data_IF_054830908522
#
_entry.id   IF_054830908522
#
_cell.length_a   1.000
_cell.length_b   1.000
_cell.length_c   1.000
_cell.angle_alpha   90.00
_cell.angle_beta   90.00
_cell.angle_gamma   90.00
#
_symmetry.space_group_name_H-M   'P 1'
#
loop_
_entity.id
_entity.type
_entity.pdbx_description
1 polymer ?
#
# COMPACT_ATOMS: atom_id res chain seq x y z
N UNK A 1 16.77 21.66 -8.66
CA UNK A 1 17.30 20.17 -7.91
C UNK A 1 17.16 19.79 -6.81
N UNK A 2 17.31 18.68 -5.70
CA UNK A 2 17.25 19.20 -4.54
C UNK A 2 18.31 17.98 -3.88
N UNK A 3 19.63 18.83 -2.80
CA UNK A 3 20.38 17.71 -2.65
C UNK A 3 20.48 17.24 -1.72
N UNK A 4 19.76 16.93 -0.59
CA UNK A 4 19.35 16.31 0.05
C UNK A 4 17.39 15.59 0.34
N UNK A 5 17.48 14.65 0.43
CA UNK A 5 16.19 13.51 0.60
C UNK A 5 14.84 14.69 1.54
N UNK A 6 15.69 15.63 2.31
CA UNK A 6 14.36 15.83 3.78
C UNK A 6 14.03 17.01 2.53
N UNK A 7 14.72 17.76 1.77
CA UNK A 7 14.28 19.10 0.95
C UNK A 7 12.64 18.48 0.57
N UNK A 8 12.25 17.05 0.14
CA UNK A 8 11.33 16.69 -0.21
C UNK A 8 9.84 16.20 0.53
N UNK A 9 10.78 16.73 2.45
CA UNK A 9 9.17 16.59 3.64
C UNK A 9 8.46 18.11 3.14
N UNK A 10 7.31 17.91 2.62
CA UNK A 10 6.73 19.43 3.02
C UNK A 10 6.31 20.30 4.05
N UNK A 11 6.32 21.24 4.21
CA UNK A 11 6.13 21.92 5.46
C UNK A 11 5.29 21.33 6.27
N UNK A 12 5.43 21.05 7.92
CA UNK A 12 3.92 20.91 8.84
C UNK A 12 3.87 19.64 8.05
N UNK A 13 4.72 18.57 7.79
CA UNK A 13 5.04 17.07 7.76
C UNK A 13 5.97 16.63 8.29
N UNK A 14 6.15 15.03 8.94
CA UNK A 14 7.08 14.87 9.42
C UNK A 14 7.28 13.49 8.47
N UNK A 15 8.82 12.89 9.13
CA UNK A 15 9.23 11.47 8.59
C UNK A 15 8.60 10.28 9.50
N UNK A 16 7.79 9.70 9.29
CA UNK A 16 7.78 8.42 9.95
C UNK A 16 7.94 7.29 10.06
N UNK A 17 8.45 7.10 8.41
CA UNK A 17 9.59 5.80 8.64
C UNK A 17 10.21 6.07 6.90
N UNK A 18 11.35 5.39 6.77
CA UNK A 18 11.89 5.76 5.41
C UNK A 18 12.53 4.30 5.24
N UNK A 19 13.12 3.68 3.76
CA UNK A 19 13.97 2.93 3.26
C UNK A 19 14.63 3.29 1.97
N UNK A 20 15.88 2.79 2.11
CA UNK A 20 17.16 3.15 1.28
C UNK A 20 17.60 1.86 0.93
N UNK A 21 17.44 2.18 -0.32
CA UNK A 21 17.88 0.67 -1.68
C UNK A 21 17.68 1.25 -2.94
N UNK A 22 18.22 0.15 -3.89
CA UNK A 22 18.11 0.23 -5.36
C UNK A 22 17.08 0.12 -6.22
N UNK A 23 16.31 1.42 -6.40
CA UNK A 23 14.75 0.97 -7.07
C UNK A 23 14.63 0.89 -8.56
N UNK A 24 15.64 1.06 -9.05
CA UNK A 24 15.50 1.28 -11.14
C UNK A 24 16.84 0.41 -11.31
N UNK A 25 17.54 -0.15 -10.98
CA UNK A 25 18.80 -1.26 -11.21
C UNK A 25 19.98 -0.36 -11.25
N UNK A 26 20.09 0.94 -10.93
CA UNK A 26 21.24 1.36 -10.95
C UNK A 26 22.53 1.18 -10.13
N UNK A 27 22.23 1.04 -9.20
CA UNK A 27 23.18 0.41 -8.23
C UNK A 27 23.72 1.83 -7.34
N UNK A 28 22.31 2.94 -7.53
CA UNK A 28 22.83 3.95 -6.31
C UNK A 28 21.46 3.84 -5.17
N UNK A 29 21.89 4.28 -4.12
CA UNK A 29 20.55 4.24 -3.14
C UNK A 29 19.79 5.26 -3.11
N UNK A 30 18.50 4.82 -3.82
CA UNK A 30 17.23 5.71 -4.12
C UNK A 30 16.43 5.31 -2.22
N UNK A 31 15.72 6.50 -1.78
CA UNK A 31 14.70 6.66 -1.25
C UNK A 31 13.48 6.34 -1.24
N UNK A 32 12.92 5.91 -0.63
CA UNK A 32 11.48 6.20 0.22
C UNK A 32 10.59 6.23 0.91
N UNK A 33 10.00 8.30 1.49
CA UNK A 33 9.91 8.39 2.87
C UNK A 33 8.11 8.49 2.88
N UNK A 34 7.81 7.50 3.70
CA UNK A 34 6.50 7.70 4.62
C UNK A 34 6.47 8.97 5.48
N UNK A 35 5.62 9.76 5.18
CA UNK A 35 5.08 10.83 5.81
C UNK A 35 3.95 11.16 6.68
N UNK A 36 3.43 11.47 7.78
CA UNK A 36 2.54 12.11 8.19
C UNK A 36 2.74 13.66 8.47
N UNK A 37 1.47 14.32 8.13
CA UNK A 37 1.39 15.51 8.71
C UNK A 37 0.83 15.96 9.98
N UNK A 38 1.36 16.91 10.65
CA UNK A 38 1.19 17.16 12.23
C UNK A 38 2.63 17.62 12.58
N UNK A 39 1.95 17.59 14.28
CA UNK A 39 3.03 18.54 15.13
C UNK A 39 3.90 17.34 15.56
N UNK A 40 3.57 15.68 15.66
CA UNK A 40 3.75 14.67 16.20
C UNK A 40 3.58 13.28 15.29
N UNK A 41 4.18 12.24 14.85
CA UNK A 41 3.85 10.98 14.75
C UNK A 41 2.94 10.35 15.09
N UNK A 42 2.16 10.10 15.69
CA UNK A 42 0.76 9.66 16.58
C UNK A 42 -0.49 9.21 15.40
N UNK A 43 -0.68 8.16 16.03
CA UNK A 43 -1.49 6.83 15.67
C UNK A 43 -3.29 7.05 15.81
N UNK A 44 -2.80 7.74 17.35
CA UNK A 44 -4.55 8.39 17.39
C UNK A 44 -4.93 9.88 16.72
N UNK A 45 -4.19 10.96 16.70
CA UNK A 45 -4.75 12.14 16.12
C UNK A 45 -3.78 12.47 15.40
N UNK A 46 -2.77 11.52 14.66
CA UNK A 46 -1.91 12.27 13.50
C UNK A 46 -2.75 12.46 12.33
N UNK A 47 -2.42 13.55 11.70
CA UNK A 47 -2.84 13.79 10.48
C UNK A 47 -3.03 12.85 8.83
N UNK A 48 -3.26 13.53 7.80
CA UNK A 48 -2.72 12.67 6.56
C UNK A 48 -1.34 11.83 6.46
N UNK A 49 -1.42 10.98 5.75
CA UNK A 49 0.04 10.32 5.43
C UNK A 49 0.11 10.27 4.10
N UNK A 50 1.63 10.68 3.73
CA UNK A 50 2.16 10.47 2.24
C UNK A 50 3.11 9.53 1.89
N UNK A 51 3.14 8.94 0.79
CA UNK A 51 4.71 8.37 0.19
C UNK A 51 5.16 9.29 -0.78
N UNK A 52 6.30 9.08 -0.44
CA UNK A 52 7.36 10.24 -1.34
C UNK A 52 8.63 9.05 -1.89
N UNK A 53 8.59 8.92 -3.41
CA UNK A 53 10.11 7.96 -3.71
C UNK A 53 10.73 8.50 -4.77
N UNK A 54 11.60 8.88 -4.28
CA UNK A 54 13.17 9.60 -4.93
C UNK A 54 13.96 8.81 -5.26
N UNK A 55 14.51 9.10 -6.53
CA UNK A 55 15.63 8.66 -7.11
C UNK A 55 16.97 8.97 -7.10
N UNK A 56 18.18 8.51 -6.52
CA UNK A 56 19.49 9.24 -6.84
C UNK A 56 19.71 9.19 -8.31
N UNK A 57 20.50 10.46 -8.63
CA UNK A 57 20.78 11.04 -10.09
C UNK A 57 22.56 10.89 -9.97
N UNK A 58 23.10 10.72 -11.21
CA UNK A 58 24.51 10.53 -11.22
C UNK A 58 25.23 12.17 -10.86
N UNK A 59 24.68 12.78 -10.73
CA UNK A 59 24.79 14.85 -10.18
C UNK A 59 25.50 14.61 -8.84
N UNK A 60 23.95 13.66 -8.04
CA UNK A 60 23.92 13.70 -6.80
C UNK A 60 22.86 14.38 -5.83
N UNK A 61 22.21 14.63 -6.83
CA UNK A 61 21.46 15.43 -6.96
C UNK A 61 20.11 14.15 -6.65
N UNK A 62 18.83 14.57 -6.37
CA UNK A 62 17.86 13.58 -5.99
C UNK A 62 15.99 14.44 -7.01
N UNK A 63 16.07 12.88 -7.78
CA UNK A 63 14.51 13.09 -8.52
C UNK A 63 13.52 12.73 -7.71
N UNK A 64 12.31 13.09 -7.28
CA UNK A 64 10.71 12.45 -7.02
C UNK A 64 10.09 12.28 -8.49
N UNK A 65 9.86 11.22 -8.14
CA UNK A 65 9.41 10.01 -9.23
C UNK A 65 7.90 9.48 -8.85
N UNK A 66 7.59 9.81 -7.23
CA UNK A 66 5.97 9.68 -7.15
C UNK A 66 5.78 10.44 -5.26
N UNK A 67 4.74 10.96 -5.20
CA UNK A 67 4.04 11.90 -4.05
C UNK A 67 2.76 10.94 -4.07
N UNK A 68 2.27 10.27 -3.13
CA UNK A 68 1.12 9.81 -3.10
C UNK A 68 0.46 10.03 -1.90
N UNK A 69 -0.91 10.77 -1.79
CA UNK A 69 -1.74 10.87 -0.71
C UNK A 69 -1.75 9.72 -0.23
N UNK A 70 -2.83 8.97 -0.88
CA UNK A 70 -3.64 8.04 -0.12
C UNK A 70 -3.33 6.21 -0.66
N UNK A 71 -1.89 6.34 -1.02
CA UNK A 71 -1.76 4.82 -0.86
C UNK A 71 -0.91 4.64 1.10
N UNK A 72 -1.05 5.29 1.60
CA UNK A 72 -0.92 4.64 3.09
C UNK A 72 -2.15 4.86 3.79
N UNK A 73 -2.60 4.12 4.29
CA UNK A 73 -3.36 4.14 5.32
C UNK A 73 -3.77 5.33 6.39
N UNK A 74 -4.46 5.77 6.53
CA UNK A 74 -4.28 7.29 7.55
C UNK A 74 -4.79 6.27 9.13
N UNK A 75 -4.38 6.67 10.40
CA UNK A 75 -4.37 6.69 11.48
C UNK A 75 -5.40 5.88 11.78
N UNK A 76 -6.42 6.61 11.32
CA UNK A 76 -8.00 5.85 12.11
C UNK A 76 -8.55 4.94 11.09
N UNK A 77 -7.62 4.70 9.83
CA UNK A 77 -8.19 3.32 9.40
C UNK A 77 -7.39 1.86 10.08
N UNK A 78 -6.42 2.14 11.34
CA UNK A 78 -5.91 0.97 11.76
C UNK A 78 -6.99 0.42 13.03
N UNK A 79 -8.41 0.78 13.42
CA UNK A 79 -9.12 0.88 14.39
C UNK A 79 -8.50 0.78 15.49
N UNK A 80 -8.94 -0.15 16.54
CA UNK A 80 -8.14 -0.30 18.06
C UNK A 80 -6.97 -0.43 17.83
N UNK A 81 -6.17 -0.77 16.68
CA UNK A 81 -4.98 -1.21 16.45
C UNK A 81 -4.10 0.10 16.62
N UNK A 82 -2.77 0.27 17.36
CA UNK A 82 -1.49 1.35 16.83
C UNK A 82 -0.77 0.34 16.11
N UNK A 83 -1.17 1.20 14.92
CA UNK A 83 -0.37 1.04 13.84
C UNK A 83 0.62 2.08 12.70
N UNK A 84 1.56 1.42 12.08
CA UNK A 84 1.92 2.17 10.54
C UNK A 84 2.85 1.21 9.74
N UNK A 85 2.63 2.10 8.53
CA UNK A 85 3.11 1.17 7.20
C UNK A 85 4.22 0.86 7.51
N UNK A 86 4.59 -0.30 6.88
CA UNK A 86 6.21 -1.14 6.94
C UNK A 86 6.56 -0.91 5.62
N UNK A 87 7.22 -0.21 4.77
CA UNK A 87 8.36 -0.01 3.67
C UNK A 87 9.32 -1.25 3.67
N UNK A 88 9.41 -1.80 2.92
CA UNK A 88 10.63 -2.52 2.50
C UNK A 88 10.74 -2.69 0.47
N UNK A 89 11.76 -3.17 0.79
CA UNK A 89 12.42 -3.16 -0.92
C UNK A 89 13.42 -4.23 -0.91
N UNK A 90 12.83 -5.40 -2.23
CA UNK A 90 13.05 -6.79 -2.14
C UNK A 90 12.86 -6.78 -3.91
N UNK A 91 14.70 -6.69 -4.65
CA UNK A 91 14.82 -6.73 -5.91
C UNK A 91 14.17 -5.58 -6.53
N UNK A 92 14.24 -4.22 -6.19
CA UNK A 92 13.39 -3.56 -7.17
C UNK A 92 12.47 -3.45 -6.74
N UNK A 93 11.01 -3.68 -5.66
CA UNK A 93 9.95 -3.79 -5.94
C UNK A 93 10.27 -3.62 -4.50
N UNK A 94 9.17 -2.17 -4.01
CA UNK A 94 8.59 -1.70 -2.89
C UNK A 94 8.15 -2.44 -2.49
N UNK A 95 7.23 -2.98 -1.41
CA UNK A 95 6.31 -3.25 -0.74
C UNK A 95 6.00 -2.59 0.74
N UNK A 96 4.98 -2.59 0.50
CA UNK A 96 3.98 -1.80 1.49
C UNK A 96 3.24 -2.75 2.41
N UNK A 97 3.80 -2.91 3.55
CA UNK A 97 2.88 -4.01 4.44
C UNK A 97 1.75 -2.72 5.04
N UNK A 98 0.36 -3.20 5.66
CA UNK A 98 -0.71 -2.27 6.30
C UNK A 98 -1.57 -3.25 6.84
N UNK A 99 -1.78 -3.11 7.87
CA UNK A 99 -2.66 -3.85 8.80
C UNK A 99 -3.55 -2.81 9.46
N UNK A 100 -4.83 -3.41 9.52
CA UNK A 100 -5.60 -2.28 10.29
C UNK A 100 -7.30 -3.08 10.29
N UNK A 101 -8.42 -2.09 10.37
CA UNK A 101 -9.07 -2.26 10.52
C UNK A 101 -10.09 -2.71 11.96
N UNK A 102 -11.54 -2.71 12.44
CA UNK A 102 -12.24 -2.92 13.78
C UNK A 102 -12.68 -4.06 13.25
N UNK A 103 -14.11 -4.33 13.24
CA UNK A 103 -14.55 -5.54 13.29
C UNK A 103 -13.81 -6.70 12.09
N UNK A 104 -13.79 -5.96 10.88
CA UNK A 104 -12.89 -6.65 10.11
C UNK A 104 -11.41 -6.50 9.78
N UNK A 105 -10.73 -7.19 10.30
CA UNK A 105 -9.34 -7.16 10.46
C UNK A 105 -8.73 -7.04 9.05
N UNK A 106 -8.02 -6.34 8.43
CA UNK A 106 -7.50 -6.16 7.21
C UNK A 106 -5.87 -5.99 7.37
N UNK A 107 -5.55 -7.31 6.48
CA UNK A 107 -4.12 -7.25 6.23
C UNK A 107 -3.91 -7.08 4.73
N UNK A 108 -2.75 -6.23 4.29
CA UNK A 108 -2.89 -5.75 3.12
C UNK A 108 -0.68 -5.64 2.35
N UNK A 109 -0.96 -6.62 1.54
CA UNK A 109 1.07 -6.04 1.42
C UNK A 109 0.58 -5.46 -0.38
N UNK A 110 0.84 -4.31 -0.91
CA UNK A 110 1.16 -4.14 -2.21
C UNK A 110 2.39 -3.75 -2.66
N UNK A 111 2.62 -4.29 -4.18
CA UNK A 111 4.16 -3.95 -4.73
C UNK A 111 4.01 -3.11 -5.63
N UNK A 112 5.05 -2.47 -5.43
CA UNK A 112 4.94 -1.16 -6.69
C UNK A 112 6.42 -1.45 -7.15
N UNK A 113 6.64 -1.28 -8.60
CA UNK A 113 7.83 -0.95 -9.65
C UNK A 113 8.11 0.14 -9.74
N UNK A 114 9.16 0.63 -10.27
CA UNK A 114 9.80 1.83 -11.26
C UNK A 114 9.94 1.56 -12.60
N UNK A 115 8.83 1.74 -13.69
CA UNK A 115 9.04 1.37 -14.62
C UNK A 115 10.21 2.27 -15.29
N UNK A 116 11.36 1.52 -16.06
CA UNK A 116 12.17 2.54 -16.45
C UNK A 116 11.65 3.56 -17.66
N UNK A 117 11.19 2.98 -18.71
CA UNK A 117 10.72 3.64 -19.86
C UNK A 117 9.78 4.97 -19.98
N UNK A 118 9.25 4.81 -18.70
CA UNK A 118 8.04 5.92 -18.21
C UNK A 118 8.57 6.87 -17.05
N UNK A 119 9.61 6.54 -15.82
CA UNK A 119 9.97 6.48 -14.97
C UNK A 119 8.69 7.01 -13.78
N UNK A 120 8.17 6.34 -13.75
CA UNK A 120 6.71 6.25 -12.74
C UNK A 120 6.70 4.88 -12.43
N UNK A 121 6.15 5.08 -11.03
CA UNK A 121 6.09 4.00 -10.10
C UNK A 121 4.65 3.14 -9.91
N UNK A 122 4.80 2.10 -10.78
CA UNK A 122 3.76 0.76 -10.95
C UNK A 122 3.61 0.61 -10.27
N UNK A 123 1.90 0.14 -10.01
CA UNK A 123 1.59 -0.65 -9.31
C UNK A 123 1.38 -2.35 -9.76
N UNK A 124 1.78 -3.31 -9.18
CA UNK A 124 2.47 -4.67 -9.82
C UNK A 124 1.52 -5.59 -8.84
N UNK A 125 0.97 -5.74 -7.93
CA UNK A 125 0.52 -6.30 -7.18
C UNK A 125 0.32 -6.07 -6.03
N UNK A 126 -0.95 -7.34 -5.32
CA UNK A 126 -1.54 -7.01 -3.68
C UNK A 126 -1.62 -8.54 -3.48
N UNK A 127 -1.14 -8.74 -2.02
CA UNK A 127 -1.93 -9.75 -1.69
C UNK A 127 -2.69 -8.82 -0.23
N UNK A 128 -4.18 -9.62 0.04
CA UNK A 128 -4.56 -8.79 1.14
C UNK A 128 -5.78 -9.73 1.71
N UNK A 129 -5.84 -9.73 2.99
CA UNK A 129 -6.39 -10.36 4.09
C UNK A 129 -7.28 -9.59 4.75
N UNK A 130 -9.01 -10.41 4.57
CA UNK A 130 -9.79 -9.84 5.55
C UNK A 130 -10.22 -10.60 6.33
N UNK A 131 -10.17 -10.61 7.91
CA UNK A 131 -10.96 -12.00 8.82
C UNK A 131 -12.05 -11.06 9.41
N UNK A 132 -13.24 -11.51 9.75
CA UNK A 132 -14.10 -10.64 10.93
C UNK A 132 -13.38 -11.30 12.44
N UNK A 133 -13.75 -10.48 13.04
CA UNK A 133 -12.77 -10.62 14.33
C UNK A 133 -13.38 -10.88 15.31
N UNK A 134 -14.92 -11.41 15.34
CA UNK A 134 -15.88 -12.14 16.12
C UNK A 134 -15.51 -13.72 16.11
N UNK A 135 -14.82 -14.44 15.82
CA UNK A 135 -14.35 -15.54 15.83
C UNK A 135 -15.00 -16.83 15.18
N UNK A 136 -15.93 -16.23 14.75
CA UNK A 136 -16.99 -16.90 13.15
C UNK A 136 -15.70 -18.05 12.46
N UNK A 137 -15.14 -17.50 11.93
CA UNK A 137 -13.72 -17.92 11.15
C UNK A 137 -14.19 -17.34 9.59
N UNK A 138 -14.89 -16.32 9.51
CA UNK A 138 -15.12 -15.70 8.14
C UNK A 138 -14.21 -15.08 7.84
N UNK A 139 -13.50 -15.42 6.51
CA UNK A 139 -12.75 -14.56 5.76
C UNK A 139 -12.44 -14.60 3.95
N UNK A 140 -11.87 -13.44 3.92
CA UNK A 140 -11.23 -13.51 2.56
C UNK A 140 -9.92 -13.18 2.27
N UNK A 141 -9.35 -13.70 1.51
CA UNK A 141 -7.64 -13.51 0.74
C UNK A 141 -8.09 -13.22 -0.49
N UNK A 142 -7.05 -12.47 -1.06
CA UNK A 142 -7.13 -11.55 -2.62
C UNK A 142 -5.37 -11.99 -2.98
N UNK A 143 -5.03 -12.31 -3.56
CA UNK A 143 -3.90 -12.53 -4.32
C UNK A 143 -4.15 -12.18 -5.69
N UNK A 144 -3.42 -11.37 -6.17
CA UNK A 144 -3.40 -10.14 -7.58
C UNK A 144 -2.04 -9.81 -8.23
N UNK A 145 -2.01 -10.34 -9.26
CA UNK A 145 -0.95 -10.04 -10.19
C UNK A 145 -1.35 -8.95 -11.23
N UNK A 146 -1.14 -7.57 -11.05
CA UNK A 146 -1.44 -6.40 -12.07
C UNK A 146 -0.87 -6.59 -13.24
N UNK A 147 0.32 -7.12 -13.17
CA UNK A 147 0.95 -7.22 -14.53
C UNK A 147 0.12 -8.08 -15.55
N UNK A 148 -0.36 -9.17 -15.36
CA UNK A 148 -1.25 -10.04 -15.77
C UNK A 148 -2.38 -10.40 -15.71
N UNK A 149 -3.13 -9.12 -14.92
CA UNK A 149 -4.65 -8.92 -14.43
C UNK A 149 -4.94 -10.87 -13.37
N UNK A 150 -4.14 -11.37 -13.65
CA UNK A 150 -4.63 -13.01 -12.80
C UNK A 150 -4.93 -12.84 -11.11
N UNK A 151 -5.98 -12.76 -11.04
CA UNK A 151 -6.47 -12.54 -9.29
C UNK A 151 -6.62 -14.11 -8.86
N UNK A 152 -6.45 -14.52 -7.64
CA UNK A 152 -7.12 -15.65 -6.82
C UNK A 152 -7.69 -15.26 -5.80
N UNK A 153 -9.06 -16.00 -5.68
CA UNK A 153 -10.08 -15.35 -4.24
C UNK A 153 -9.53 -16.68 -3.56
N UNK A 154 -9.70 -16.83 -2.15
CA UNK A 154 -10.22 -17.49 -1.55
C UNK A 154 -11.13 -17.01 -0.55
N UNK A 155 -12.44 -17.47 -0.65
CA UNK A 155 -13.49 -17.25 1.01
C UNK A 155 -13.67 -18.03 1.96
N UNK A 156 -13.79 -17.97 3.07
CA UNK A 156 -14.08 -18.86 4.11
C UNK A 156 -15.32 -18.37 5.17
N UNK A 157 -16.77 -19.09 4.91
CA UNK A 157 -17.46 -18.41 5.54
C UNK A 157 -17.93 -19.01 7.02
N UNK A 158 -16.70 -19.19 7.59
CA UNK A 158 -16.71 -19.92 8.71
C UNK A 158 -17.21 -21.28 9.33
N UNK A 159 -17.30 -21.52 10.49
CA UNK A 159 -17.82 -22.90 11.00
C UNK A 159 -16.99 -24.33 10.54
N UNK A 160 -17.45 -25.19 11.84
CA UNK A 160 -16.02 -26.53 11.20
C UNK A 160 -17.06 -27.30 10.05
N UNK A 161 -18.00 -26.82 9.59
CA UNK A 161 -18.03 -27.85 8.34
C UNK A 161 -18.11 -26.76 6.99
N UNK A 162 -17.68 -25.99 6.62
CA UNK A 162 -17.16 -25.08 5.95
C UNK A 162 -15.97 -25.19 5.18
N UNK A 163 -16.30 -25.14 4.03
CA UNK A 163 -14.53 -25.51 3.42
C UNK A 163 -14.30 -24.24 2.56
N UNK A 164 -13.47 -23.72 2.45
CA UNK A 164 -12.96 -22.67 1.72
C UNK A 164 -13.16 -22.88 -0.17
N UNK A 165 -13.63 -21.43 -0.49
CA UNK A 165 -13.89 -21.55 -1.88
C UNK A 165 -12.77 -20.82 -2.62
N UNK A 166 -12.35 -21.59 -3.42
CA UNK A 166 -11.35 -20.73 -4.52
C UNK A 166 -11.48 -20.38 -5.65
N UNK A 167 -11.83 -18.63 -6.49
CA UNK A 167 -11.94 -18.80 -7.27
C UNK A 167 -10.61 -18.10 -8.10
N UNK A 168 -10.55 -18.36 -9.74
CA UNK A 168 -9.50 -17.45 -9.97
C UNK A 168 -10.39 -16.75 -11.16
N UNK A 169 -9.62 -15.38 -11.23
CA UNK A 169 -10.51 -14.36 -11.69
C UNK A 169 -9.67 -14.05 -13.03
N UNK A 170 -9.61 -13.51 -14.58
CA UNK A 170 -9.21 -12.61 -14.83
C UNK A 170 -9.07 -11.34 -15.60
N UNK A 171 -8.90 -10.15 -14.46
CA UNK A 171 -8.72 -8.78 -14.75
C UNK A 171 -8.28 -8.45 -15.92
N UNK A 172 -9.14 -7.26 -16.48
CA UNK A 172 -8.65 -6.29 -17.87
C UNK A 172 -8.50 -5.06 -17.18
N UNK A 173 -6.92 -4.80 -16.51
CA UNK A 173 -6.36 -3.30 -16.38
C UNK A 173 -5.75 -2.74 -16.73
N UNK A 174 -6.01 -1.40 -16.95
CA UNK A 174 -5.02 -0.48 -17.25
C UNK A 174 -3.26 -0.49 -16.42
N UNK A 175 -2.66 -0.13 -16.78
CA UNK A 175 -1.35 0.66 -15.73
C UNK A 175 -2.16 1.12 -14.67
N UNK A 176 -1.60 1.00 -13.62
CA UNK A 176 -1.96 1.75 -12.21
C UNK A 176 -0.79 2.23 -11.90
N UNK A 177 -0.70 3.77 -11.28
CA UNK A 177 0.75 3.70 -10.91
C UNK A 177 0.50 4.32 -9.06
N UNK A 178 1.57 4.90 -8.14
CA UNK A 178 1.26 4.65 -6.79
C UNK A 178 0.05 5.99 -6.15
N UNK A 179 0.23 7.17 -7.39
CA UNK A 179 -0.46 8.02 -7.03
C UNK A 179 -2.06 7.82 -7.26
N UNK A 180 -2.28 6.60 -7.68
CA UNK A 180 -3.80 6.55 -8.25
C UNK A 180 -4.35 5.14 -7.47
N UNK A 181 -3.80 4.71 -6.20
CA UNK A 181 -3.64 3.92 -5.40
C UNK A 181 -4.80 4.77 -4.18
N UNK A 182 -5.55 4.43 -4.14
CA UNK A 182 -6.39 4.85 -2.62
C UNK A 182 -6.48 3.76 -1.62
N UNK A 183 -5.62 3.66 -0.55
CA UNK A 183 -6.78 3.15 0.84
C UNK A 183 -7.20 3.72 1.81
N UNK A 184 -7.69 4.81 1.76
CA UNK A 184 -8.17 5.72 2.49
C UNK A 184 -10.03 5.08 2.66
N UNK A 185 -10.15 5.08 3.87
CA UNK A 185 -11.55 4.48 4.22
C UNK A 185 -12.97 4.84 4.02
N UNK A 186 -13.38 4.58 2.31
CA UNK A 186 -14.76 4.41 2.46
C UNK A 186 -15.05 3.67 1.36
N UNK A 187 -16.01 2.89 1.25
CA UNK A 187 -16.59 1.81 0.49
C UNK A 187 -16.89 2.57 -1.07
N UNK A 188 -16.31 3.58 -1.62
CA UNK A 188 -16.46 4.27 -2.20
C UNK A 188 -15.55 4.21 -3.41
N UNK A 189 -14.36 4.53 -2.84
CA UNK A 189 -13.37 4.83 -3.69
C UNK A 189 -11.84 3.68 -3.62
N UNK A 190 -12.22 2.52 -3.35
CA UNK A 190 -11.49 1.55 -3.62
C UNK A 190 -11.15 0.77 -5.07
N UNK A 191 -9.75 0.17 -4.73
CA UNK A 191 -9.64 -0.49 -5.88
C UNK A 191 -10.42 -1.36 -6.06
N UNK A 192 -11.03 -1.19 -8.15
CA UNK A 192 -11.82 -1.74 -8.53
C UNK A 192 -12.66 -3.04 -8.84
N UNK A 193 -11.42 -4.33 -7.85
CA UNK A 193 -11.46 -5.55 -8.42
C UNK A 193 -11.50 -5.88 -6.71
N UNK A 194 -11.48 -5.02 -6.17
CA UNK A 194 -11.84 -5.27 -4.57
C UNK A 194 -13.44 -5.39 -4.29
N UNK A 195 -14.31 -5.87 -3.40
CA UNK A 195 -15.65 -5.28 -3.04
C UNK A 195 -16.01 -4.38 -2.58
N UNK A 196 -17.01 -3.57 -2.46
CA UNK A 196 -17.04 -2.25 -2.42
C UNK A 196 -17.15 -2.36 -0.74
N UNK A 197 -17.80 -3.12 -0.36
CA UNK A 197 -17.94 -3.14 1.25
C UNK A 197 -17.69 -4.55 1.93
N UNK A 198 -17.35 -4.60 3.44
CA UNK A 198 -17.00 -5.73 4.06
C UNK A 198 -18.04 -6.46 4.00
N UNK A 199 -19.09 -5.93 3.90
CA UNK A 199 -20.26 -7.07 4.14
C UNK A 199 -20.38 -7.93 2.85
N UNK A 200 -20.24 -7.45 2.22
CA UNK A 200 -19.78 -8.42 0.82
C UNK A 200 -18.76 -9.65 0.88
N UNK A 201 -17.96 -9.41 2.15
CA UNK A 201 -17.22 -10.61 2.22
C UNK A 201 -17.87 -12.54 2.99
N UNK A 202 -19.49 -11.89 3.11
CA UNK A 202 -20.63 -13.11 3.78
C UNK A 202 -20.48 -13.64 1.82
#
# INVERSE_FOLDING_TARGET
MASQPSSFVPRGWLLEDAVTADLNGDQRPDKVLALQQGKSVDYLSGGPRALVVLLSQADGSWRRVAYALHVLMEPTDFGPRTGRPHLSVVQGVLRIQQDGGSRYYVSRTQLFRIVLQTGRCRFIGEERKVVDSNGNGLSASYSTNLLTGKQIVVTDAGGETYKPRTRKLQLHLKPIYIEEVNNGATNSHGLPWLPKSYDSYQ
#
